data_IF_177451166184
#
_entry.id   IF_177451166184
#
_cell.length_a   1.000
_cell.length_b   1.000
_cell.length_c   1.000
_cell.angle_alpha   90.00
_cell.angle_beta   90.00
_cell.angle_gamma   90.00
#
_symmetry.space_group_name_H-M   'P 1'
#
loop_
_entity.id
_entity.type
_entity.pdbx_description
1 polymer ?
#
# COMPACT_ATOMS: atom_id res chain seq x y z
N UNK A 1 39.06 10.52 33.95
CA UNK A 1 38.73 8.84 34.51
C UNK A 1 37.14 9.14 34.00
N UNK A 2 36.89 8.21 33.79
CA UNK A 2 35.73 7.56 32.98
C UNK A 2 34.34 7.14 34.06
N UNK A 3 33.26 7.42 34.42
CA UNK A 3 32.00 6.76 34.73
C UNK A 3 31.45 6.28 33.79
N UNK A 4 32.05 4.89 33.99
CA UNK A 4 30.84 3.70 33.52
C UNK A 4 29.52 3.45 33.57
N UNK A 5 28.59 4.31 32.88
CA UNK A 5 27.08 3.67 32.59
C UNK A 5 27.01 2.43 31.85
N UNK A 6 26.60 1.32 32.57
CA UNK A 6 25.75 0.21 32.12
C UNK A 6 24.55 0.95 31.85
N UNK A 7 24.56 0.51 30.85
CA UNK A 7 23.09 0.19 30.18
C UNK A 7 22.48 -0.85 29.02
N UNK A 8 21.94 -1.56 30.16
CA UNK A 8 21.21 -2.51 29.26
C UNK A 8 20.94 -2.62 27.89
N UNK A 9 21.07 -3.44 26.91
CA UNK A 9 21.01 -4.13 26.13
C UNK A 9 19.48 -4.53 25.47
N UNK A 10 18.29 -4.04 25.87
CA UNK A 10 17.05 -4.45 25.19
C UNK A 10 17.21 -4.26 23.72
N UNK A 11 17.18 -5.45 23.04
CA UNK A 11 17.02 -5.73 21.98
C UNK A 11 15.17 -5.97 21.59
N UNK A 12 14.50 -5.02 21.80
CA UNK A 12 12.75 -5.26 21.13
C UNK A 12 12.41 -4.20 21.08
N UNK A 13 12.38 -3.28 20.16
CA UNK A 13 11.93 -2.56 19.87
C UNK A 13 11.64 -1.72 18.58
N UNK A 14 11.24 -2.37 17.59
CA UNK A 14 10.92 -2.07 16.47
C UNK A 14 10.42 -0.40 16.27
N UNK A 15 10.13 0.54 15.46
CA UNK A 15 11.34 1.50 14.85
C UNK A 15 11.28 2.74 16.63
N UNK A 16 12.18 2.89 16.70
CA UNK A 16 12.22 4.56 17.32
C UNK A 16 11.40 5.26 16.40
N UNK A 17 10.02 5.30 16.83
CA UNK A 17 10.08 7.08 16.52
C UNK A 17 9.70 7.92 17.04
N UNK A 18 11.31 8.46 17.54
CA UNK A 18 11.58 9.23 17.94
C UNK A 18 11.54 10.63 17.22
N UNK A 19 10.61 10.86 16.40
CA UNK A 19 10.82 11.90 15.37
C UNK A 19 11.20 13.69 16.37
N UNK A 20 12.02 13.85 16.91
CA UNK A 20 12.02 15.17 17.02
C UNK A 20 12.02 15.69 16.04
N UNK A 21 10.95 16.39 15.25
CA UNK A 21 10.96 17.44 14.24
C UNK A 21 11.45 18.60 14.70
N UNK A 22 12.83 19.38 15.08
CA UNK A 22 12.74 20.33 15.22
C UNK A 22 12.65 20.96 13.78
N UNK A 23 11.85 22.05 13.62
CA UNK A 23 12.50 22.74 12.42
C UNK A 23 13.28 23.88 12.51
N UNK A 24 14.71 23.16 11.55
CA UNK A 24 16.16 24.21 11.63
C UNK A 24 14.94 25.72 11.45
N UNK A 25 15.37 26.37 12.25
CA UNK A 25 15.32 28.19 11.46
C UNK A 25 16.40 28.42 11.15
N UNK A 26 17.17 28.42 10.00
CA UNK A 26 18.06 27.97 9.49
C UNK A 26 18.60 29.84 9.07
N UNK A 27 19.46 30.73 10.19
CA UNK A 27 19.22 32.15 10.18
C UNK A 27 20.02 32.43 9.31
N UNK A 28 20.80 32.02 8.40
CA UNK A 28 21.51 32.46 7.48
C UNK A 28 21.80 31.11 6.18
N UNK A 29 20.97 30.80 5.46
CA UNK A 29 21.27 30.51 4.55
C UNK A 29 20.20 30.55 2.96
N UNK A 30 21.68 31.65 2.21
CA UNK A 30 20.43 32.12 0.78
C UNK A 30 20.02 30.42 0.64
N UNK A 31 18.91 30.57 0.23
CA UNK A 31 18.22 29.49 -0.91
C UNK A 31 18.11 30.27 -2.32
N UNK A 32 19.47 29.93 -3.38
CA UNK A 32 19.37 29.24 -4.42
C UNK A 32 18.43 28.50 -4.05
N UNK A 33 17.38 28.86 -4.89
CA UNK A 33 16.18 27.90 -5.59
C UNK A 33 16.58 26.50 -6.25
N UNK A 34 17.40 25.85 -5.18
CA UNK A 34 16.78 24.60 -5.72
C UNK A 34 15.74 23.91 -5.29
N UNK A 35 14.67 24.34 -5.67
CA UNK A 35 13.26 23.45 -5.77
C UNK A 35 13.88 22.17 -5.05
N UNK A 36 13.59 21.36 -4.18
CA UNK A 36 13.70 20.11 -4.05
C UNK A 36 12.14 19.30 -4.85
N UNK A 37 12.54 18.67 -6.06
CA UNK A 37 11.24 18.23 -6.16
C UNK A 37 11.55 16.82 -5.30
N UNK A 38 9.99 17.03 -4.60
CA UNK A 38 9.76 16.28 -3.83
C UNK A 38 9.60 15.60 -4.80
N UNK A 39 10.46 14.04 -4.86
CA UNK A 39 10.14 13.23 -6.13
C UNK A 39 8.38 12.90 -6.00
N UNK A 40 7.79 13.32 -6.52
CA UNK A 40 5.97 12.77 -6.30
C UNK A 40 6.04 11.70 -6.23
N UNK A 41 5.31 11.77 -5.01
CA UNK A 41 4.23 9.98 -4.37
C UNK A 41 4.13 8.74 -5.67
N UNK A 42 4.51 9.51 -6.80
CA UNK A 42 3.83 8.79 -7.88
C UNK A 42 5.32 7.87 -8.15
N UNK A 43 6.31 8.82 -8.01
CA UNK A 43 7.31 8.84 -8.95
C UNK A 43 7.99 7.70 -7.63
N UNK A 44 8.03 7.92 -6.31
CA UNK A 44 8.14 6.73 -5.41
C UNK A 44 7.90 5.47 -5.44
N UNK A 45 6.46 5.54 -5.53
CA UNK A 45 5.80 4.22 -5.59
C UNK A 45 5.72 3.87 -6.59
N UNK A 46 6.62 4.41 -7.88
CA UNK A 46 6.69 3.59 -9.10
C UNK A 46 7.92 2.77 -9.24
N UNK A 47 8.66 3.60 -8.79
CA UNK A 47 10.52 2.87 -8.52
C UNK A 47 10.06 1.66 -7.54
N UNK A 48 9.52 1.96 -6.35
CA UNK A 48 9.03 1.17 -5.50
C UNK A 48 8.20 -0.69 -6.27
N UNK A 49 7.39 -0.26 -6.64
CA UNK A 49 7.02 -1.37 -7.79
C UNK A 49 7.50 -2.14 -8.75
N UNK A 50 7.94 -1.05 -9.47
CA UNK A 50 8.46 -1.59 -10.35
C UNK A 50 9.91 -2.85 -10.06
N UNK A 51 10.97 -2.23 -9.10
CA UNK A 51 11.72 -2.80 -8.03
C UNK A 51 12.19 -3.54 -7.17
N UNK A 52 10.64 -3.68 -6.63
CA UNK A 52 10.65 -5.09 -5.08
C UNK A 52 9.60 -5.60 -5.85
N UNK A 53 8.26 -4.86 -5.66
CA UNK A 53 7.11 -5.83 -5.69
C UNK A 53 6.05 -6.44 -7.12
N UNK A 54 7.42 -6.45 -8.08
CA UNK A 54 6.90 -7.12 -9.32
C UNK A 54 6.26 -8.99 -9.30
N UNK A 55 6.63 -9.10 -8.76
CA UNK A 55 6.35 -11.23 -8.19
C UNK A 55 5.51 -11.14 -7.77
N UNK A 56 5.46 -10.58 -6.42
CA UNK A 56 4.63 -10.48 -5.56
C UNK A 56 2.76 -10.11 -5.88
N UNK A 57 3.11 -8.70 -6.78
CA UNK A 57 1.60 -7.88 -7.20
C UNK A 57 1.30 -8.74 -7.93
N UNK A 58 2.17 -9.50 -9.34
CA UNK A 58 1.47 -10.22 -10.34
C UNK A 58 0.86 -11.57 -9.79
N UNK A 59 1.30 -12.21 -8.94
CA UNK A 59 0.66 -13.55 -8.24
C UNK A 59 -0.20 -13.07 -7.53
N UNK A 60 -0.27 -11.97 -6.88
CA UNK A 60 -1.87 -11.76 -6.03
C UNK A 60 -3.07 -10.91 -7.09
N UNK A 61 -2.06 -10.06 -8.62
CA UNK A 61 -3.67 -10.25 -9.00
C UNK A 61 -4.13 -11.25 -9.98
N UNK A 62 -3.03 -12.14 -10.42
CA UNK A 62 -3.68 -13.58 -10.68
C UNK A 62 -4.78 -14.08 -9.91
N UNK A 63 -4.57 -14.43 -8.71
CA UNK A 63 -5.33 -14.80 -8.06
C UNK A 63 -6.86 -14.17 -7.78
N UNK A 64 -6.81 -12.93 -7.52
CA UNK A 64 -7.25 -12.22 -7.85
C UNK A 64 -8.68 -12.65 -8.88
N UNK A 65 -7.99 -12.72 -10.63
CA UNK A 65 -8.74 -12.39 -11.12
C UNK A 65 -9.61 -14.14 -11.20
N UNK A 66 -8.43 -15.11 -10.99
CA UNK A 66 -9.12 -16.26 -10.17
C UNK A 66 -10.53 -16.72 -10.04
N UNK A 67 -10.03 -15.69 -8.45
CA UNK A 67 -11.34 -15.31 -7.48
C UNK A 67 -12.52 -15.33 -8.01
N UNK A 68 -12.76 -14.02 -9.14
CA UNK A 68 -13.24 -13.67 -9.58
C UNK A 68 -13.98 -13.83 -10.62
N UNK A 69 -12.72 -14.87 -11.48
CA UNK A 69 -13.51 -16.09 -12.95
C UNK A 69 -14.52 -17.02 -11.98
N UNK A 70 -14.18 -17.47 -10.76
CA UNK A 70 -14.34 -18.59 -10.15
C UNK A 70 -15.88 -18.35 -9.02
N UNK A 71 -15.92 -16.69 -8.97
CA UNK A 71 -17.66 -16.05 -8.57
C UNK A 71 -18.51 -15.60 -9.44
N UNK A 72 -17.91 -15.17 -10.65
CA UNK A 72 -18.89 -15.55 -11.88
C UNK A 72 -19.86 -16.00 -12.16
N UNK A 73 -19.11 -17.41 -12.20
CA UNK A 73 -20.11 -18.62 -12.74
C UNK A 73 -21.32 -18.74 -12.43
N UNK A 74 -21.62 -19.12 -10.21
CA UNK A 74 -22.78 -19.02 -9.85
C UNK A 74 -23.31 -18.20 -10.05
N UNK A 75 -23.07 -16.77 -10.01
CA UNK A 75 -23.55 -15.24 -9.97
C UNK A 75 -24.14 -15.53 -11.46
N UNK A 76 -23.93 -15.43 -12.56
CA UNK A 76 -24.82 -15.81 -13.68
C UNK A 76 -25.76 -17.12 -13.92
N UNK A 77 -24.85 -18.50 -13.20
CA UNK A 77 -26.16 -19.34 -13.13
C UNK A 77 -27.50 -18.89 -12.16
N UNK A 78 -26.82 -18.13 -10.78
CA UNK A 78 -28.64 -17.33 -10.25
C UNK A 78 -29.32 -16.22 -10.82
N UNK A 79 -28.26 -15.05 -11.68
CA UNK A 79 -29.39 -14.26 -12.61
C UNK A 79 -29.85 -14.68 -13.92
N UNK A 80 -29.44 -16.14 -14.50
CA UNK A 80 -30.45 -16.33 -14.96
C UNK A 80 -31.48 -17.03 -14.77
N UNK A 81 -31.45 -18.34 -13.45
CA UNK A 81 -32.51 -18.74 -12.26
C UNK A 81 -33.71 -17.45 -11.93
N UNK A 82 -33.39 -16.73 -11.59
CA UNK A 82 -33.69 -15.51 -11.13
C UNK A 82 -34.98 -14.57 -12.38
N UNK A 83 -34.20 -14.44 -13.82
CA UNK A 83 -34.83 -14.23 -15.28
C UNK A 83 -35.73 -15.36 -15.53
N UNK A 84 -35.20 -16.27 -15.01
CA UNK A 84 -36.51 -17.13 -15.92
C UNK A 84 -37.83 -17.40 -14.20
N UNK A 85 -37.58 -17.08 -13.52
CA UNK A 85 -38.48 -16.55 -11.96
C UNK A 85 -39.49 -15.93 -12.47
N UNK A 86 -39.03 -15.00 -12.90
CA UNK A 86 -39.82 -13.30 -13.07
C UNK A 86 -40.82 -13.29 -14.60
N UNK A 87 -40.10 -14.50 -15.47
CA UNK A 87 -40.88 -14.55 -16.87
C UNK A 87 -42.17 -15.11 -16.17
N UNK A 88 -41.69 -16.47 -15.23
CA UNK A 88 -42.94 -17.79 -15.05
C UNK A 88 -44.07 -17.22 -14.11
N UNK A 89 -43.63 -15.99 -13.63
CA UNK A 89 -44.39 -14.89 -12.72
C UNK A 89 -45.30 -13.85 -13.30
N UNK A 90 -44.61 -13.39 -14.54
CA UNK A 90 -44.70 -12.15 -15.19
C UNK A 90 -45.88 -12.33 -16.19
N UNK A 91 -45.69 -13.70 -16.68
CA UNK A 91 -46.77 -14.09 -17.66
C UNK A 91 -47.90 -14.16 -17.47
N UNK A 92 -49.09 -13.35 -18.01
CA UNK A 92 -50.31 -13.41 -17.75
C UNK A 92 -51.38 -14.65 -18.44
#
# INVERSE_FOLDING_TARGET
>A
MKPTAFIVRNHTRFPLTDCNYHPVTLSGYRSHCAKPLTPSFRNISHQYFQREARHDFVGEAILFAMLVITAAIPLVSAAYAVAELCRAFGQP
#
